data_IF_500159922332
#
_entry.id   IF_500159922332
#
_cell.length_a   1.000
_cell.length_b   1.000
_cell.length_c   1.000
_cell.angle_alpha   90.00
_cell.angle_beta   90.00
_cell.angle_gamma   90.00
#
_symmetry.space_group_name_H-M   'P 1'
#
loop_
_entity.id
_entity.type
_entity.pdbx_description
1 polymer ?
#
# COMPACT_ATOMS: atom_id res chain seq x y z
N UNK A 1 6.62 -81.81 -39.23
CA UNK A 1 7.89 -80.96 -38.07
C UNK A 1 7.76 -79.62 -39.25
N UNK A 2 7.16 -79.14 -38.87
CA UNK A 2 6.51 -77.52 -37.68
C UNK A 2 7.26 -76.69 -38.41
N UNK A 3 6.92 -75.02 -38.42
CA UNK A 3 5.53 -74.25 -37.99
C UNK A 3 5.98 -73.36 -38.64
N UNK A 4 4.97 -73.11 -39.28
CA UNK A 4 4.64 -70.88 -39.67
C UNK A 4 4.27 -70.18 -38.24
N UNK A 5 4.26 -68.97 -38.11
CA UNK A 5 4.46 -68.14 -38.06
C UNK A 5 5.36 -67.30 -37.39
N UNK A 6 5.99 -65.93 -37.69
CA UNK A 6 6.71 -65.30 -36.40
C UNK A 6 6.70 -63.90 -36.93
N UNK A 7 5.41 -62.82 -36.31
CA UNK A 7 5.03 -62.03 -35.91
C UNK A 7 5.78 -60.54 -35.70
N UNK A 8 5.84 -60.02 -36.52
CA UNK A 8 6.65 -58.20 -36.34
C UNK A 8 6.96 -57.96 -34.16
N UNK A 9 8.16 -57.67 -34.43
CA UNK A 9 8.32 -56.38 -33.23
C UNK A 9 8.66 -55.01 -33.87
N UNK A 10 7.47 -54.00 -33.96
CA UNK A 10 7.91 -52.06 -33.29
C UNK A 10 9.26 -52.16 -32.29
N UNK A 11 9.75 -51.11 -32.56
CA UNK A 11 10.78 -50.74 -31.61
C UNK A 11 10.34 -49.85 -30.85
N UNK A 12 10.56 -49.96 -29.48
CA UNK A 12 9.94 -50.03 -28.84
C UNK A 12 10.64 -48.42 -28.38
N UNK A 13 9.67 -47.22 -28.18
CA UNK A 13 10.14 -45.89 -27.82
C UNK A 13 10.65 -45.73 -26.20
N UNK A 14 11.39 -45.47 -25.91
CA UNK A 14 11.89 -44.95 -24.77
C UNK A 14 11.09 -43.75 -23.93
N UNK A 15 10.24 -44.53 -22.91
CA UNK A 15 9.49 -43.77 -21.78
C UNK A 15 10.00 -43.01 -20.90
N UNK A 16 9.91 -41.22 -21.61
CA UNK A 16 10.12 -40.30 -21.02
C UNK A 16 9.28 -40.13 -19.94
N UNK A 17 10.76 -40.43 -18.83
CA UNK A 17 9.93 -39.93 -17.18
C UNK A 17 9.97 -38.75 -17.10
N UNK A 18 8.19 -38.35 -17.29
CA UNK A 18 8.22 -36.85 -16.71
C UNK A 18 8.41 -37.06 -15.35
N UNK A 19 9.16 -36.20 -14.82
CA UNK A 19 9.05 -36.03 -13.12
C UNK A 19 8.17 -34.92 -12.87
N UNK A 20 7.09 -35.43 -12.57
CA UNK A 20 5.77 -34.83 -12.13
C UNK A 20 5.80 -34.18 -10.89
N UNK A 21 7.23 -34.52 -9.69
CA UNK A 21 7.32 -34.07 -8.31
C UNK A 21 7.33 -32.47 -8.52
N UNK A 22 8.49 -31.56 -9.16
CA UNK A 22 8.75 -30.87 -9.60
C UNK A 22 7.32 -29.52 -9.29
N UNK A 23 6.36 -29.98 -10.17
CA UNK A 23 5.44 -28.51 -10.29
C UNK A 23 4.57 -28.66 -9.58
N UNK A 24 4.28 -29.64 -8.93
CA UNK A 24 3.05 -29.83 -7.76
C UNK A 24 3.61 -28.87 -6.43
N UNK A 25 4.82 -29.14 -6.06
CA UNK A 25 5.02 -27.92 -5.15
C UNK A 25 5.29 -26.84 -5.28
N UNK A 26 5.87 -26.05 -6.51
CA UNK A 26 6.01 -24.88 -6.86
C UNK A 26 4.25 -23.80 -6.49
N UNK A 27 3.23 -24.74 -6.87
CA UNK A 27 1.74 -24.21 -7.23
C UNK A 27 1.49 -23.49 -5.58
N UNK A 28 1.81 -24.80 -4.70
CA UNK A 28 1.16 -24.71 -3.27
C UNK A 28 2.18 -22.96 -2.45
N UNK A 29 3.04 -22.73 -3.24
CA UNK A 29 3.73 -21.59 -2.92
C UNK A 29 3.64 -20.58 -3.23
N UNK A 30 3.05 -20.21 -4.53
CA UNK A 30 2.64 -19.29 -5.19
C UNK A 30 0.67 -19.00 -4.41
N UNK A 31 0.29 -19.79 -4.24
CA UNK A 31 -0.98 -19.91 -3.85
C UNK A 31 -0.59 -19.14 -1.94
N UNK A 32 0.30 -19.52 -1.21
CA UNK A 32 0.28 -19.38 0.14
C UNK A 32 1.09 -17.81 0.17
N UNK A 33 1.82 -17.53 -1.29
CA UNK A 33 2.52 -15.63 -1.07
C UNK A 33 1.42 -15.19 -1.82
N UNK A 34 1.02 -15.49 -2.54
CA UNK A 34 -0.59 -14.65 -3.34
C UNK A 34 -1.11 -14.09 -1.58
N UNK A 35 -1.88 -15.24 -1.34
CA UNK A 35 -2.74 -14.98 -0.14
C UNK A 35 -1.90 -14.00 0.80
N UNK A 36 -0.67 -13.96 1.24
CA UNK A 36 -0.59 -13.23 2.07
C UNK A 36 -0.14 -12.06 1.59
N UNK A 37 0.15 -11.41 0.25
CA UNK A 37 0.40 -10.38 -0.73
C UNK A 37 -1.12 -9.77 -0.40
N UNK A 38 -2.46 -10.73 -0.75
CA UNK A 38 -3.55 -9.95 -0.92
C UNK A 38 -3.99 -9.34 0.34
N UNK A 39 -4.00 -10.66 1.56
CA UNK A 39 -4.02 -10.01 2.61
C UNK A 39 -3.86 -9.24 3.24
N UNK A 40 -2.12 -8.06 3.02
CA UNK A 40 -1.72 -6.87 3.43
C UNK A 40 -1.93 -5.89 2.91
N UNK A 41 -2.44 -6.20 1.06
CA UNK A 41 -3.39 -5.10 0.80
C UNK A 41 -4.31 -5.22 0.96
N UNK A 42 -5.24 -5.75 1.34
CA UNK A 42 -6.42 -5.64 1.69
C UNK A 42 -7.09 -4.91 3.06
N UNK A 43 -6.03 -5.05 3.60
CA UNK A 43 -5.11 -4.52 5.21
C UNK A 43 -5.19 -2.87 5.08
N UNK A 44 -4.22 -2.48 3.79
CA UNK A 44 -4.29 -1.41 3.57
C UNK A 44 -4.81 -0.71 3.10
N UNK A 45 -5.76 -1.33 2.37
CA UNK A 45 -6.86 -0.54 1.49
C UNK A 45 -8.26 0.09 2.72
N UNK A 46 -8.10 -0.83 3.89
CA UNK A 46 -9.05 -0.87 4.42
C UNK A 46 -9.01 0.48 5.43
N UNK A 47 -7.44 0.56 5.49
CA UNK A 47 -6.98 1.47 6.33
C UNK A 47 -6.82 2.92 6.03
N UNK A 48 -7.06 2.92 4.41
CA UNK A 48 -6.94 4.09 4.01
C UNK A 48 -8.39 4.50 3.16
N UNK A 49 -9.48 3.45 2.95
CA UNK A 49 -10.73 3.22 3.38
C UNK A 49 -11.45 4.10 4.42
N UNK A 50 -10.99 3.79 5.72
CA UNK A 50 -11.45 3.76 7.10
C UNK A 50 -10.96 5.84 7.09
N UNK A 51 -9.90 6.44 6.66
CA UNK A 51 -9.12 7.67 6.85
C UNK A 51 -9.95 8.33 5.64
N UNK A 52 -10.70 7.84 4.56
CA UNK A 52 -11.29 8.84 3.61
C UNK A 52 -12.69 9.47 4.12
N UNK A 53 -13.23 10.87 3.90
CA UNK A 53 -12.07 11.75 3.52
C UNK A 53 -11.49 12.39 4.19
N UNK A 54 -11.74 12.39 5.18
CA UNK A 54 -11.23 13.20 6.29
C UNK A 54 -11.65 12.27 7.60
N UNK A 55 -11.58 10.97 7.65
CA UNK A 55 -11.45 10.27 9.30
C UNK A 55 -10.66 10.78 10.36
N UNK A 56 -9.17 11.28 10.17
CA UNK A 56 -8.41 11.77 11.26
C UNK A 56 -7.55 13.21 10.52
N UNK A 57 -7.75 13.49 9.49
CA UNK A 57 -6.50 14.29 8.89
C UNK A 57 -6.63 15.54 9.80
N UNK A 58 -8.17 16.61 9.51
CA UNK A 58 -8.42 18.11 9.97
C UNK A 58 -8.09 17.97 11.62
N UNK A 59 -8.19 16.25 12.40
CA UNK A 59 -8.44 16.47 13.88
C UNK A 59 -7.19 16.40 14.06
N UNK A 60 -6.19 15.75 13.26
CA UNK A 60 -4.42 15.65 13.60
C UNK A 60 -4.18 16.82 13.27
N UNK A 61 -4.26 18.01 12.36
CA UNK A 61 -3.72 19.13 12.21
C UNK A 61 -4.12 19.95 13.13
N UNK A 62 -6.00 20.26 13.88
CA UNK A 62 -6.05 20.78 14.59
C UNK A 62 -5.30 20.70 15.60
N UNK A 63 -5.05 19.43 16.01
CA UNK A 63 -4.08 19.11 17.72
C UNK A 63 -3.11 19.50 17.61
N UNK A 64 -2.34 19.37 16.86
CA UNK A 64 -1.17 19.60 16.56
C UNK A 64 -0.75 21.38 16.38
N UNK A 65 -1.81 21.78 16.01
CA UNK A 65 -1.96 23.60 15.74
C UNK A 65 -2.39 23.75 17.03
N UNK A 66 -2.77 23.26 17.86
CA UNK A 66 -3.68 24.17 19.26
C UNK A 66 -2.04 23.53 20.16
N UNK A 67 -1.53 22.82 19.84
CA UNK A 67 0.10 22.32 20.89
C UNK A 67 1.21 23.10 20.09
N UNK A 68 1.38 23.98 19.21
CA UNK A 68 2.11 24.40 18.26
C UNK A 68 3.34 23.80 18.14
N UNK A 69 2.46 21.89 17.51
CA UNK A 69 3.97 21.47 16.95
C UNK A 69 4.10 21.46 15.55
N UNK A 70 3.11 22.02 14.62
CA UNK A 70 2.43 21.86 12.99
C UNK A 70 1.65 23.53 13.32
N UNK A 71 1.73 24.05 11.76
CA UNK A 71 0.74 25.22 11.60
C UNK A 71 -0.70 24.93 11.98
N UNK A 72 -1.42 25.88 12.23
CA UNK A 72 -2.54 25.70 12.80
C UNK A 72 -3.91 26.11 11.72
N UNK A 73 -4.99 25.08 11.57
CA UNK A 73 -5.32 25.66 10.89
C UNK A 73 -6.73 26.65 10.96
N UNK A 74 -6.61 26.97 12.54
CA UNK A 74 -7.56 28.10 12.72
C UNK A 74 -7.13 29.32 11.97
N UNK A 75 -5.72 29.43 12.51
CA UNK A 75 -5.40 30.96 11.30
C UNK A 75 -5.99 31.17 10.15
N UNK A 76 -6.09 30.29 9.05
CA UNK A 76 -6.75 30.30 7.73
C UNK A 76 -8.59 31.32 8.43
N UNK A 77 -8.85 30.70 9.04
CA UNK A 77 -10.26 31.52 9.57
C UNK A 77 -10.43 32.97 9.85
N UNK A 78 -9.22 32.89 11.15
CA UNK A 78 -8.79 34.38 11.04
C UNK A 78 -7.71 35.38 9.90
N UNK A 79 -7.48 34.70 9.10
CA UNK A 79 -7.08 35.46 7.81
C UNK A 79 -8.25 35.65 6.92
N UNK A 80 -9.38 34.38 6.76
CA UNK A 80 -10.48 34.66 6.20
C UNK A 80 -11.35 36.31 6.43
N UNK A 81 -11.04 36.24 7.79
CA UNK A 81 -12.21 37.66 8.92
C UNK A 81 -11.72 38.57 8.52
N UNK A 82 -10.00 38.60 8.48
CA UNK A 82 -9.41 39.66 8.71
C UNK A 82 -8.76 40.47 7.04
N UNK A 83 -9.57 39.27 6.19
CA UNK A 83 -9.29 39.56 4.20
C UNK A 83 -8.09 40.12 4.20
N UNK A 84 -7.25 38.71 4.53
CA UNK A 84 -6.11 38.54 4.52
C UNK A 84 -5.62 37.36 3.48
N UNK A 85 -4.71 37.00 2.79
CA UNK A 85 -4.77 35.76 2.04
C UNK A 85 -4.00 34.88 3.32
N UNK A 86 -4.72 33.58 3.25
CA UNK A 86 -4.90 32.27 4.05
C UNK A 86 -3.47 31.89 3.84
N UNK A 87 -2.93 31.63 4.64
CA UNK A 87 -1.43 30.55 4.87
C UNK A 87 -2.15 28.90 3.63
N UNK A 88 -0.91 28.79 2.96
CA UNK A 88 -1.05 27.47 1.85
C UNK A 88 -1.30 25.94 3.07
N UNK A 89 -2.13 25.33 2.38
CA UNK A 89 -2.58 24.32 3.06
C UNK A 89 -1.15 23.16 2.86
N UNK A 90 -0.14 22.74 3.74
CA UNK A 90 0.57 21.88 3.59
C UNK A 90 0.21 20.35 3.17
N UNK A 91 1.08 20.21 2.13
CA UNK A 91 0.61 18.96 1.50
C UNK A 91 0.00 17.61 2.35
N UNK A 92 0.61 17.46 3.18
CA UNK A 92 0.04 16.57 4.69
C UNK A 92 -1.52 16.63 4.67
N UNK A 93 -1.93 17.74 5.24
CA UNK A 93 -3.14 18.08 5.40
C UNK A 93 -3.66 18.31 4.36
N UNK A 94 -3.73 18.18 3.25
CA UNK A 94 -4.67 18.50 1.78
C UNK A 94 -5.50 17.06 1.84
N UNK A 95 -6.75 17.31 1.32
CA UNK A 95 -6.90 16.34 0.54
C UNK A 95 -6.89 15.26 -0.10
N UNK A 96 -6.10 15.92 -1.01
CA UNK A 96 -5.37 15.07 -1.97
C UNK A 96 -4.33 14.03 -1.84
N UNK A 97 -3.85 14.42 -0.12
CA UNK A 97 -2.69 13.57 0.15
C UNK A 97 -3.41 12.20 0.82
N UNK A 98 -4.70 12.09 0.82
CA UNK A 98 -5.56 10.87 0.98
C UNK A 98 -6.27 10.75 0.09
N UNK A 99 -6.68 11.23 -0.71
CA UNK A 99 -7.18 11.00 -1.75
C UNK A 99 -5.79 9.62 -2.44
N UNK A 100 -4.45 10.49 -3.00
CA UNK A 100 -3.28 9.42 -3.47
C UNK A 100 -3.35 8.31 -2.57
N UNK A 101 -3.18 8.28 -1.75
CA UNK A 101 -2.92 7.35 -0.65
C UNK A 101 -4.29 5.95 -0.77
N UNK A 102 -5.48 6.63 -0.89
CA UNK A 102 -6.73 5.57 -0.89
C UNK A 102 -6.35 4.90 -2.67
N UNK A 103 -6.16 5.78 -3.68
CA UNK A 103 -6.19 5.17 -5.29
C UNK A 103 -4.94 4.55 -5.00
N UNK A 104 -3.98 4.83 -4.51
CA UNK A 104 -2.71 3.66 -4.55
C UNK A 104 -3.09 2.27 -4.13
N UNK A 105 -3.78 2.31 -2.67
CA UNK A 105 -3.87 0.66 -2.31
C UNK A 105 -5.02 0.28 -3.52
N UNK A 106 -5.85 1.12 -3.53
CA UNK A 106 -6.97 0.50 -4.91
C UNK A 106 -6.22 -0.17 -6.01
N UNK A 107 -5.71 0.79 -6.36
CA UNK A 107 -4.61 0.13 -7.59
C UNK A 107 -3.99 -1.35 -7.34
N UNK A 108 -3.50 -1.16 -5.96
CA UNK A 108 -2.36 -2.32 -5.53
C UNK A 108 -3.50 -3.52 -5.59
N UNK A 109 -4.32 -3.07 -5.00
CA UNK A 109 -5.33 -4.67 -4.78
C UNK A 109 -6.04 -5.18 -6.15
N UNK A 110 -6.32 -3.91 -7.07
CA UNK A 110 -6.15 -4.29 -8.29
C UNK A 110 -5.25 -5.45 -9.10
N UNK A 111 -4.10 -5.06 -9.30
CA UNK A 111 -2.86 -5.11 -9.63
C UNK A 111 -2.70 -6.54 -8.63
N UNK A 112 -2.76 -7.12 -7.83
CA UNK A 112 -2.36 -8.42 -6.95
C UNK A 112 -4.02 -9.17 -7.63
N UNK A 113 -5.06 -8.65 -7.31
CA UNK A 113 -6.13 -9.74 -7.71
C UNK A 113 -6.02 -9.93 -9.30
N UNK A 114 -5.55 -9.69 -10.07
CA UNK A 114 -4.89 -9.59 -12.04
C UNK A 114 -3.84 -10.85 -12.03
N UNK A 115 -2.17 -10.73 -10.78
CA UNK A 115 -1.70 -11.25 -10.52
C UNK A 115 -2.18 -12.94 -10.32
N UNK A 116 -3.29 -12.82 -9.16
CA UNK A 116 -3.60 -14.17 -8.78
C UNK A 116 -4.33 -14.94 -9.62
N UNK A 117 -5.03 -13.65 -10.95
CA UNK A 117 -5.46 -14.54 -12.29
C UNK A 117 -4.32 -15.39 -12.95
N UNK A 118 -3.71 -14.29 -13.25
CA UNK A 118 -2.12 -15.39 -14.20
C UNK A 118 -1.49 -16.23 -13.41
N UNK A 119 -1.58 -16.40 -11.97
CA UNK A 119 -1.25 -17.45 -11.51
C UNK A 119 -2.10 -18.41 -11.74
N UNK A 120 -3.65 -18.29 -12.01
CA UNK A 120 -4.56 -19.44 -11.97
C UNK A 120 -4.40 -19.87 -13.60
N UNK A 121 -3.98 -19.02 -14.51
CA UNK A 121 -4.23 -19.19 -15.93
C UNK A 121 -2.97 -20.00 -15.90
N UNK A 122 -2.03 -19.97 -15.24
CA UNK A 122 -0.49 -20.29 -15.41
C UNK A 122 0.02 -19.78 -16.90
N UNK A 123 -0.46 -18.22 -16.65
CA UNK A 123 0.56 -17.32 -17.70
C UNK A 123 1.49 -16.01 -17.17
N UNK A 124 1.74 -16.23 -15.56
CA UNK A 124 2.76 -15.41 -15.21
C UNK A 124 4.23 -15.44 -16.05
N UNK A 125 4.41 -14.67 -16.67
CA UNK A 125 5.28 -14.37 -17.15
C UNK A 125 6.15 -13.55 -16.67
N UNK A 126 7.60 -13.65 -16.19
CA UNK A 126 8.32 -12.77 -15.05
C UNK A 126 8.45 -11.33 -15.11
N UNK A 127 8.47 -11.27 -16.68
CA UNK A 127 8.73 -9.59 -16.95
C UNK A 127 7.35 -8.66 -16.95
N UNK A 128 6.27 -9.51 -17.11
CA UNK A 128 5.30 -8.73 -16.45
C UNK A 128 4.79 -8.33 -15.05
N UNK A 129 4.72 -9.92 -14.63
CA UNK A 129 5.02 -9.43 -12.97
C UNK A 129 6.09 -8.56 -12.38
N UNK A 130 6.86 -8.17 -12.85
CA UNK A 130 8.07 -7.38 -12.40
C UNK A 130 7.65 -6.29 -12.99
N UNK A 131 7.27 -5.69 -14.07
CA UNK A 131 6.84 -4.46 -14.50
C UNK A 131 5.28 -4.04 -13.51
N UNK A 132 4.28 -4.98 -13.02
CA UNK A 132 3.52 -4.88 -11.76
C UNK A 132 4.18 -3.91 -10.59
N UNK A 133 5.35 -5.27 -10.09
CA UNK A 133 6.05 -4.76 -9.00
C UNK A 133 6.74 -3.49 -8.49
N UNK A 134 7.63 -3.60 -9.58
CA UNK A 134 8.13 -2.27 -10.03
C UNK A 134 7.24 -0.74 -10.35
N UNK A 135 5.87 -0.40 -11.12
CA UNK A 135 5.60 0.27 -11.15
C UNK A 135 4.67 0.73 -9.65
N UNK A 136 4.07 -0.62 -8.65
CA UNK A 136 3.28 -0.32 -7.89
C UNK A 136 4.49 0.71 -6.50
N UNK A 137 5.82 -0.27 -6.53
CA UNK A 137 6.88 0.28 -5.39
C UNK A 137 6.83 1.75 -5.73
N UNK A 138 6.98 2.24 -7.28
CA UNK A 138 7.21 3.56 -7.44
C UNK A 138 6.23 4.21 -6.78
N UNK A 139 4.57 4.10 -6.58
CA UNK A 139 3.96 4.86 -6.19
C UNK A 139 3.64 4.70 -4.75
N UNK A 140 3.93 3.41 -3.97
CA UNK A 140 4.40 3.30 -2.85
C UNK A 140 5.60 4.21 -2.10
N UNK A 141 6.58 4.68 -2.95
CA UNK A 141 7.37 5.46 -2.69
C UNK A 141 7.06 6.80 -2.07
N UNK A 142 6.40 7.23 -3.66
CA UNK A 142 5.26 8.74 -3.78
C UNK A 142 4.12 8.79 -2.67
N UNK A 143 3.65 7.55 -2.03
CA UNK A 143 2.49 7.74 -0.79
C UNK A 143 3.48 8.09 0.17
N UNK A 144 4.80 6.97 0.83
CA UNK A 144 5.24 7.29 2.00
C UNK A 144 6.42 8.62 2.24
N UNK A 145 6.45 9.11 0.89
CA UNK A 145 7.01 10.66 0.69
C UNK A 145 5.93 11.90 1.20
N UNK A 146 5.07 11.28 0.58
CA UNK A 146 3.67 12.26 0.90
C UNK A 146 3.24 12.28 2.55
N UNK A 147 3.36 10.77 2.67
CA UNK A 147 3.16 10.76 4.36
C UNK A 147 3.98 11.47 5.22
N UNK A 148 5.13 11.45 5.11
CA UNK A 148 6.08 11.92 5.93
C UNK A 148 6.62 13.23 5.30
N UNK A 149 5.79 14.11 4.22
CA UNK A 149 5.79 15.52 4.46
C UNK A 149 6.05 16.72 5.48
N UNK A 150 6.50 17.65 5.37
CA UNK A 150 7.00 18.42 6.57
C UNK A 150 5.20 19.64 6.18
N UNK A 151 5.08 20.16 7.45
CA UNK A 151 4.14 21.33 7.37
C UNK A 151 5.65 22.50 7.56
N UNK A 152 5.31 23.56 6.42
CA UNK A 152 6.21 25.44 6.72
C UNK A 152 5.27 25.96 6.89
N UNK A 153 3.93 25.71 6.43
CA UNK A 153 2.99 27.01 6.16
C UNK A 153 2.75 27.89 7.24
N UNK A 154 3.37 27.85 8.41
CA UNK A 154 3.54 29.31 9.40
C UNK A 154 4.77 28.99 9.85
N UNK A 155 5.68 30.26 9.70
CA UNK A 155 7.10 30.53 9.92
C UNK A 155 7.17 29.67 11.81
N UNK A 156 6.49 30.41 12.34
CA UNK A 156 6.90 30.35 13.85
C UNK A 156 6.25 28.73 14.64
N UNK A 157 5.94 28.00 13.78
CA UNK A 157 5.66 26.60 13.78
C UNK A 157 6.30 25.80 12.97
N UNK A 158 7.13 25.72 12.21
CA UNK A 158 7.73 24.81 11.17
C UNK A 158 8.20 23.00 12.22
N UNK A 159 7.15 22.38 10.85
CA UNK A 159 7.25 20.89 11.08
C UNK A 159 8.10 19.97 10.28
N UNK A 160 9.29 19.77 10.39
CA UNK A 160 9.50 19.17 9.22
C UNK A 160 9.14 17.59 8.99
N UNK A 161 8.39 17.25 9.63
CA UNK A 161 7.83 15.73 9.84
C UNK A 161 6.63 15.69 10.59
N UNK A 162 5.73 15.29 10.04
CA UNK A 162 4.25 15.23 11.07
C UNK A 162 4.37 14.80 12.21
N UNK A 163 3.63 15.29 13.28
CA UNK A 163 3.79 15.51 14.68
C UNK A 163 3.64 14.18 15.11
N UNK A 164 2.61 13.27 14.92
CA UNK A 164 2.37 11.60 15.12
C UNK A 164 3.43 10.91 14.66
N UNK A 165 4.23 11.27 13.81
CA UNK A 165 5.25 10.48 13.20
C UNK A 165 6.51 10.34 14.53
N UNK A 166 6.78 11.30 14.98
CA UNK A 166 7.74 12.29 15.79
C UNK A 166 7.67 12.10 17.75
N UNK A 167 6.27 11.90 17.52
CA UNK A 167 5.56 12.09 18.81
C UNK A 167 4.90 10.87 19.44
N UNK A 168 4.86 10.37 20.55
CA UNK A 168 3.98 9.26 20.58
C UNK A 168 2.63 9.93 21.13
N UNK A 169 1.50 9.27 20.70
CA UNK A 169 -0.09 9.45 20.40
C UNK A 169 -0.21 9.30 22.41
N UNK A 170 0.56 8.81 23.09
CA UNK A 170 0.10 9.40 24.36
C UNK A 170 -0.47 10.80 25.01
N UNK A 171 0.79 11.32 24.20
CA UNK A 171 0.96 12.88 24.18
C UNK A 171 -0.32 13.59 24.38
N UNK A 172 -1.69 12.87 23.70
CA UNK A 172 -2.15 13.51 23.02
C UNK A 172 -3.56 13.04 23.94
N UNK A 173 -4.83 13.86 24.44
CA UNK A 173 -6.02 12.46 25.02
C UNK A 173 -7.43 12.81 24.09
N UNK A 174 -8.20 11.74 24.02
CA UNK A 174 -9.18 12.12 23.87
C UNK A 174 -8.94 11.33 22.21
N UNK A 175 -10.14 12.34 21.00
CA UNK A 175 -10.49 11.95 19.77
C UNK A 175 -8.78 11.45 19.21
N UNK A 176 -8.28 12.43 19.02
CA UNK A 176 -6.47 12.71 18.68
C UNK A 176 -5.82 11.53 18.89
N UNK A 177 -5.98 10.96 19.63
CA UNK A 177 -5.21 9.92 20.34
C UNK A 177 -5.12 8.83 19.52
N UNK A 178 -6.45 8.54 19.27
CA UNK A 178 -7.08 7.48 18.09
C UNK A 178 -6.80 7.64 16.69
N UNK A 179 -7.23 9.21 16.25
CA UNK A 179 -6.18 9.56 15.38
C UNK A 179 -5.07 9.27 14.60
N UNK A 180 -3.69 9.65 15.70
CA UNK A 180 -2.58 9.33 15.79
C UNK A 180 -2.40 8.32 15.51
N UNK A 181 -2.34 7.45 16.61
CA UNK A 181 -2.28 4.98 16.53
C UNK A 181 -2.98 4.88 14.67
N UNK A 182 -3.97 5.36 14.30
CA UNK A 182 -4.59 5.53 12.54
C UNK A 182 -3.43 5.74 11.67
N UNK A 183 -3.07 6.93 12.00
CA UNK A 183 -2.01 7.77 11.18
C UNK A 183 -0.62 6.76 11.13
N UNK A 184 -0.21 6.29 12.46
CA UNK A 184 1.20 6.19 12.63
C UNK A 184 1.15 4.37 12.19
N UNK A 185 -0.23 3.60 12.00
CA UNK A 185 -0.54 2.19 11.12
C UNK A 185 -0.37 2.44 9.99
N UNK A 186 -1.11 3.39 9.01
CA UNK A 186 -1.40 3.69 8.06
C UNK A 186 -0.17 4.13 7.34
N UNK A 187 1.01 4.81 8.10
CA UNK A 187 2.40 4.89 7.47
C UNK A 187 3.20 3.25 7.60
N UNK A 188 3.32 2.84 9.08
CA UNK A 188 3.69 1.24 9.31
C UNK A 188 3.52 0.56 7.90
N UNK A 189 2.35 0.44 7.50
CA UNK A 189 1.74 -0.27 6.80
C UNK A 189 2.15 -0.40 5.43
N UNK A 190 2.04 0.98 4.63
CA UNK A 190 2.88 1.79 3.57
C UNK A 190 4.22 1.13 3.43
N UNK A 191 5.12 1.42 4.44
CA UNK A 191 6.45 0.64 4.23
C UNK A 191 6.59 -0.72 4.33
N UNK A 192 5.88 -1.57 4.82
CA UNK A 192 5.93 -3.00 4.87
C UNK A 192 5.11 -3.40 3.53
N UNK A 193 4.51 -2.72 2.72
CA UNK A 193 3.84 -3.10 1.00
C UNK A 193 4.94 -2.76 0.59
N UNK A 194 5.99 -1.74 0.27
CA UNK A 194 6.80 -1.59 -0.11
C UNK A 194 7.69 -2.37 -0.62
#
# INVERSE_FOLDING_TARGET
>A
MECSPGISRPYALPKIRHGSTTTRTNNCFHWVAFAAELSIQLAVFALFASAYPDGYRSLLWLTGGVQGWNSNPEERIYFYANHKTPPEIPWIWTQRSTDANLATATVAVIVCLAKGLLIYLHQSRYFVVAFYDVSLAALWILCISNQSSGDYSSPAHPSPRPWYLVKSCKSVEGPGAKGCTMAQASFAISVLVL
#
